data_IF_154984688464
#
_entry.id   IF_154984688464
#
_cell.length_a   1.000
_cell.length_b   1.000
_cell.length_c   1.000
_cell.angle_alpha   90.00
_cell.angle_beta   90.00
_cell.angle_gamma   90.00
#
_symmetry.space_group_name_H-M   'P 1'
#
loop_
_entity.id
_entity.type
_entity.pdbx_description
1 polymer ?
#
# COMPACT_ATOMS: atom_id res chain seq x y z
N UNK A 1 -29.14 -21.57 -15.56
CA UNK A 1 -28.05 -22.72 -15.33
C UNK A 1 -27.72 -23.08 -17.16
N UNK A 2 -26.79 -23.92 -17.58
CA UNK A 2 -26.60 -24.12 -18.98
C UNK A 2 -27.30 -25.00 -19.85
N UNK A 3 -27.53 -24.37 -21.12
CA UNK A 3 -28.56 -25.71 -22.25
C UNK A 3 -27.56 -25.76 -23.37
N UNK A 4 -27.53 -26.80 -24.04
CA UNK A 4 -26.59 -27.01 -24.97
C UNK A 4 -27.74 -26.79 -26.68
N UNK A 5 -27.89 -26.07 -27.21
CA UNK A 5 -28.37 -25.60 -28.11
C UNK A 5 -27.72 -25.87 -29.88
N UNK A 6 -28.01 -26.59 -31.04
CA UNK A 6 -27.37 -26.59 -32.17
C UNK A 6 -25.62 -27.18 -31.86
N UNK A 7 -25.64 -27.32 -30.50
CA UNK A 7 -24.40 -28.08 -30.57
C UNK A 7 -23.25 -26.89 -30.15
N UNK A 8 -23.82 -25.75 -29.73
CA UNK A 8 -23.66 -24.56 -28.57
C UNK A 8 -23.94 -24.44 -27.09
N UNK A 9 -22.79 -24.23 -26.35
CA UNK A 9 -23.42 -24.17 -25.05
C UNK A 9 -23.81 -22.73 -24.39
N UNK A 10 -24.61 -22.51 -24.05
CA UNK A 10 -25.63 -21.07 -23.12
C UNK A 10 -25.63 -21.27 -21.89
N UNK A 11 -25.90 -20.01 -21.30
CA UNK A 11 -26.36 -19.76 -19.87
C UNK A 11 -27.31 -19.67 -19.66
N UNK A 12 -28.40 -19.46 -18.40
CA UNK A 12 -29.32 -18.42 -17.98
C UNK A 12 -29.40 -17.94 -17.12
N UNK A 13 -29.64 -16.74 -16.20
CA UNK A 13 -29.54 -16.45 -14.81
C UNK A 13 -31.02 -15.15 -14.63
N UNK A 14 -32.20 -15.27 -14.87
CA UNK A 14 -32.80 -16.26 -15.56
C UNK A 14 -33.04 -16.18 -16.62
N UNK A 15 -32.17 -15.23 -17.62
CA UNK A 15 -32.29 -14.35 -18.49
C UNK A 15 -30.49 -15.08 -19.46
N UNK A 16 -30.73 -14.88 -20.76
CA UNK A 16 -29.07 -15.81 -21.36
C UNK A 16 -28.54 -14.75 -21.18
N UNK A 17 -27.30 -15.19 -20.59
CA UNK A 17 -26.16 -14.56 -20.58
C UNK A 17 -25.45 -13.78 -21.55
N UNK A 18 -25.14 -12.56 -21.89
CA UNK A 18 -23.95 -12.38 -22.90
C UNK A 18 -22.85 -11.56 -22.26
N UNK A 19 -21.96 -11.80 -23.16
CA UNK A 19 -20.43 -10.65 -22.87
C UNK A 19 -19.96 -10.53 -21.18
N UNK A 20 -20.14 -11.33 -20.58
CA UNK A 20 -19.87 -11.35 -19.47
C UNK A 20 -19.53 -12.99 -18.71
N UNK A 21 -18.66 -13.37 -17.81
CA UNK A 21 -19.07 -14.33 -17.06
C UNK A 21 -20.20 -14.84 -16.17
N UNK A 22 -20.30 -16.15 -16.55
CA UNK A 22 -22.09 -16.45 -15.40
C UNK A 22 -20.95 -16.69 -14.09
N UNK A 23 -22.17 -16.97 -13.08
CA UNK A 23 -22.04 -17.80 -12.13
C UNK A 23 -21.38 -18.86 -11.66
N UNK A 24 -21.48 -19.80 -13.36
CA UNK A 24 -20.41 -21.08 -13.75
C UNK A 24 -19.27 -20.67 -13.57
N UNK A 25 -18.71 -19.71 -13.58
CA UNK A 25 -17.61 -18.90 -14.00
C UNK A 25 -16.84 -19.15 -15.37
N UNK A 26 -17.85 -19.21 -16.58
CA UNK A 26 -17.29 -19.49 -17.87
C UNK A 26 -17.85 -18.63 -18.42
N UNK A 27 -17.44 -17.68 -19.74
CA UNK A 27 -17.49 -16.57 -20.35
C UNK A 27 -18.46 -16.86 -21.54
N UNK A 28 -19.52 -15.95 -21.84
CA UNK A 28 -20.74 -15.82 -22.88
C UNK A 28 -20.03 -14.77 -23.94
N UNK A 29 -20.25 -14.94 -25.02
CA UNK A 29 -20.07 -13.61 -25.89
C UNK A 29 -21.37 -12.95 -26.16
N UNK A 30 -21.07 -12.05 -27.03
CA UNK A 30 -22.06 -11.10 -27.66
C UNK A 30 -23.70 -11.84 -28.29
N UNK A 31 -22.98 -13.09 -28.43
CA UNK A 31 -24.14 -14.09 -29.01
C UNK A 31 -24.58 -15.01 -27.81
N UNK A 32 -24.23 -14.97 -26.71
CA UNK A 32 -24.56 -15.76 -25.68
C UNK A 32 -23.72 -17.31 -25.66
N UNK A 33 -22.98 -17.24 -26.84
CA UNK A 33 -22.08 -18.70 -27.11
C UNK A 33 -21.39 -18.47 -25.93
N UNK A 34 -20.78 -20.17 -25.09
CA UNK A 34 -19.43 -19.94 -24.52
C UNK A 34 -18.51 -19.68 -25.05
N UNK A 35 -17.57 -19.05 -24.32
CA UNK A 35 -16.07 -19.02 -25.02
C UNK A 35 -14.79 -20.43 -24.22
N UNK A 36 -14.34 -21.03 -24.96
CA UNK A 36 -13.66 -21.86 -24.12
C UNK A 36 -12.03 -21.23 -23.80
N UNK A 37 -11.54 -20.63 -23.41
CA UNK A 37 -10.13 -20.39 -23.46
C UNK A 37 -9.14 -21.27 -22.79
N UNK A 38 -9.76 -22.53 -22.80
CA UNK A 38 -8.66 -23.69 -22.58
C UNK A 38 -8.25 -23.94 -21.08
N UNK A 39 -7.68 -24.19 -20.86
CA UNK A 39 -7.57 -24.77 -19.00
C UNK A 39 -5.92 -24.82 -18.48
N UNK A 40 -6.11 -24.23 -17.10
CA UNK A 40 -4.92 -24.11 -16.54
C UNK A 40 -4.07 -23.35 -17.33
N UNK A 41 -4.58 -22.03 -17.75
CA UNK A 41 -3.43 -20.94 -18.18
C UNK A 41 -3.92 -19.50 -17.84
N UNK A 42 -3.07 -18.57 -18.43
CA UNK A 42 -3.41 -17.31 -17.98
C UNK A 42 -3.97 -17.14 -19.98
N UNK A 43 -5.01 -16.05 -20.08
CA UNK A 43 -5.58 -15.78 -20.40
C UNK A 43 -6.01 -14.14 -21.17
N UNK A 44 -5.93 -13.55 -21.78
CA UNK A 44 -6.47 -11.89 -21.74
C UNK A 44 -7.87 -11.59 -22.43
N UNK A 45 -8.87 -11.05 -21.99
CA UNK A 45 -10.26 -10.71 -22.05
C UNK A 45 -9.72 -8.88 -22.35
N UNK A 46 -11.00 -7.88 -22.76
CA UNK A 46 -11.03 -6.46 -23.18
C UNK A 46 -10.06 -5.94 -22.28
N UNK A 47 -8.57 -6.65 -22.32
CA UNK A 47 -7.53 -5.57 -21.97
C UNK A 47 -7.02 -6.14 -20.27
N UNK A 48 -7.99 -7.16 -19.79
CA UNK A 48 -7.37 -7.71 -18.21
C UNK A 48 -7.31 -9.17 -18.57
N UNK A 49 -6.24 -9.88 -17.58
CA UNK A 49 -5.80 -11.00 -17.84
C UNK A 49 -6.49 -11.62 -16.36
N UNK A 50 -6.44 -13.08 -16.69
CA UNK A 50 -7.38 -13.80 -16.07
C UNK A 50 -6.20 -15.08 -16.11
N UNK A 51 -7.19 -16.05 -15.04
CA UNK A 51 -6.33 -17.52 -15.01
C UNK A 51 -7.64 -18.31 -15.74
N UNK A 52 -8.08 -19.15 -16.13
CA UNK A 52 -8.90 -20.46 -16.62
C UNK A 52 -7.91 -21.76 -16.05
N UNK A 53 -8.47 -22.27 -14.57
CA UNK A 53 -8.04 -23.42 -13.91
C UNK A 53 -8.74 -24.68 -14.39
N UNK A 54 -8.80 -25.41 -13.64
CA UNK A 54 -9.25 -26.92 -13.95
C UNK A 54 -10.49 -26.80 -14.46
N UNK A 55 -10.84 -27.54 -15.88
CA UNK A 55 -12.38 -27.24 -16.24
C UNK A 55 -13.00 -26.16 -16.87
N UNK A 56 -11.76 -24.97 -17.07
CA UNK A 56 -11.62 -24.12 -17.94
C UNK A 56 -12.51 -22.45 -17.35
N UNK A 57 -12.82 -22.96 -15.72
CA UNK A 57 -13.33 -21.99 -15.08
C UNK A 57 -12.72 -20.64 -14.43
N UNK A 58 -12.77 -19.81 -14.52
CA UNK A 58 -12.13 -18.60 -14.03
C UNK A 58 -11.36 -18.97 -12.55
N UNK A 59 -10.51 -18.45 -12.06
CA UNK A 59 -10.10 -18.43 -10.44
C UNK A 59 -10.54 -17.03 -10.22
N UNK A 60 -10.71 -17.27 -8.87
CA UNK A 60 -11.22 -15.82 -8.12
C UNK A 60 -10.21 -15.65 -6.55
N UNK A 61 -9.80 -14.85 -5.80
CA UNK A 61 -9.20 -14.88 -4.72
C UNK A 61 -7.68 -15.18 -4.66
N UNK A 62 -7.27 -15.54 -3.75
CA UNK A 62 -5.52 -15.96 -3.74
C UNK A 62 -5.19 -17.46 -4.45
N UNK A 63 -4.33 -17.39 -4.93
CA UNK A 63 -3.58 -18.19 -5.50
C UNK A 63 -2.06 -18.64 -6.03
N UNK A 64 -2.24 -19.88 -5.91
CA UNK A 64 -0.41 -20.22 -5.76
C UNK A 64 -0.64 -20.81 -7.42
N UNK A 65 0.12 -20.12 -8.19
CA UNK A 65 0.06 -20.90 -9.96
C UNK A 65 1.56 -20.89 -10.31
N UNK A 66 2.02 -22.43 -10.32
CA UNK A 66 3.38 -21.99 -11.05
C UNK A 66 4.71 -21.63 -9.67
N UNK A 67 4.05 -21.46 -8.76
CA UNK A 67 5.21 -21.11 -7.57
C UNK A 67 4.60 -19.78 -7.42
N UNK A 68 3.60 -19.13 -7.91
CA UNK A 68 3.90 -17.51 -7.93
C UNK A 68 2.40 -17.38 -7.00
N UNK A 69 2.58 -16.87 -6.03
CA UNK A 69 1.50 -16.61 -5.16
C UNK A 69 0.33 -15.12 -6.05
N UNK A 70 -0.28 -15.21 -6.48
CA UNK A 70 -1.34 -14.12 -7.39
C UNK A 70 -2.76 -13.74 -6.75
N UNK A 71 -3.15 -13.30 -6.82
CA UNK A 71 -4.46 -12.55 -6.87
C UNK A 71 -5.18 -12.31 -8.14
N UNK A 72 -6.88 -12.85 -7.58
CA UNK A 72 -7.62 -12.65 -8.85
C UNK A 72 -8.86 -11.57 -8.14
N UNK A 73 -9.77 -10.74 -8.41
CA UNK A 73 -10.96 -10.22 -7.85
C UNK A 73 -11.92 -11.22 -8.46
N UNK A 74 -12.95 -10.68 -7.50
CA UNK A 74 -14.28 -12.27 -7.67
C UNK A 74 -15.04 -11.38 -9.19
N UNK A 75 -14.56 -10.82 -9.55
CA UNK A 75 -14.63 -10.43 -11.58
C UNK A 75 -13.79 -11.82 -12.01
N UNK A 76 -12.50 -12.07 -11.85
CA UNK A 76 -11.77 -13.20 -11.82
C UNK A 76 -10.29 -12.52 -12.45
N UNK A 77 -10.66 -11.35 -12.60
CA UNK A 77 -9.43 -10.00 -13.13
C UNK A 77 -8.07 -9.98 -11.79
N UNK A 78 -6.92 -10.62 -12.96
CA UNK A 78 -5.22 -10.52 -11.97
C UNK A 78 -5.47 -9.43 -11.56
N UNK A 79 -5.36 -9.20 -10.00
CA UNK A 79 -4.76 -8.19 -9.55
C UNK A 79 -3.12 -7.28 -9.83
N UNK A 80 -2.43 -6.19 -10.57
CA UNK A 80 -1.56 -6.12 -10.95
C UNK A 80 -1.30 -4.47 -10.28
N UNK A 81 0.00 -4.30 -9.67
CA UNK A 81 0.52 -3.05 -9.46
C UNK A 81 -0.19 -2.09 -8.34
N UNK A 82 -0.80 -2.78 -7.97
CA UNK A 82 -1.22 -2.01 -6.57
C UNK A 82 -1.87 -3.28 -5.44
N UNK A 83 -2.35 -2.19 -4.19
CA UNK A 83 -2.36 -3.23 -3.11
C UNK A 83 -3.93 -4.14 -2.89
N UNK A 84 -3.82 -5.12 -2.03
CA UNK A 84 -5.04 -5.66 -1.69
C UNK A 84 -5.04 -6.02 -0.58
N UNK A 85 -6.31 -5.32 0.44
CA UNK A 85 -7.06 -5.44 1.65
C UNK A 85 -7.08 -6.94 1.84
N UNK A 86 -7.43 -7.41 2.76
CA UNK A 86 -8.54 -8.70 3.77
C UNK A 86 -9.49 -7.72 3.87
N UNK A 87 -10.78 -8.84 3.65
CA UNK A 87 -12.04 -7.79 4.39
C UNK A 87 -12.19 -6.74 5.76
N UNK A 88 -11.03 -7.27 6.49
CA UNK A 88 -10.72 -6.99 7.55
C UNK A 88 -10.43 -5.34 7.44
N UNK A 89 -9.35 -4.83 6.07
CA UNK A 89 -8.83 -3.74 5.85
C UNK A 89 -7.79 -3.62 6.67
N UNK A 90 -7.10 -4.81 7.27
CA UNK A 90 -6.33 -4.53 7.66
C UNK A 90 -4.41 -5.59 7.06
N UNK A 91 -4.74 -6.59 6.38
CA UNK A 91 -3.87 -6.87 5.73
C UNK A 91 -3.48 -6.55 4.25
N UNK A 92 -2.87 -5.54 4.24
CA UNK A 92 -2.49 -5.43 2.58
C UNK A 92 -0.90 -6.13 2.05
N UNK A 93 -1.30 -5.97 1.09
CA UNK A 93 -0.11 -7.12 0.05
C UNK A 93 0.04 -6.70 -1.26
N UNK A 94 1.04 -6.20 -1.50
CA UNK A 94 0.86 -5.49 -3.30
C UNK A 94 1.62 -6.78 -4.05
N UNK A 95 0.82 -6.78 -5.28
CA UNK A 95 0.92 -7.34 -6.10
C UNK A 95 1.94 -7.07 -7.49
N UNK A 96 2.88 -7.39 -8.15
CA UNK A 96 3.97 -6.48 -9.26
C UNK A 96 3.14 -6.56 -10.31
N UNK A 97 3.34 -4.87 -10.55
CA UNK A 97 2.86 -4.41 -11.68
C UNK A 97 2.89 -5.24 -13.57
N UNK A 98 3.62 -6.33 -13.67
CA UNK A 98 4.26 -6.87 -14.85
C UNK A 98 3.56 -8.22 -14.27
N UNK A 99 4.11 -9.39 -13.41
CA UNK A 99 3.82 -10.27 -13.12
C UNK A 99 1.93 -10.94 -12.52
N UNK A 100 1.89 -9.85 -11.86
CA UNK A 100 0.90 -9.67 -10.76
C UNK A 100 1.39 -10.59 -9.46
N UNK A 101 2.51 -11.33 -9.37
CA UNK A 101 2.91 -12.04 -8.23
C UNK A 101 2.87 -10.65 -6.88
N UNK A 102 2.80 -11.58 -5.98
CA UNK A 102 2.74 -11.08 -4.55
C UNK A 102 4.05 -10.99 -4.14
N UNK A 103 4.43 -9.56 -3.73
CA UNK A 103 5.94 -8.80 -3.72
C UNK A 103 6.07 -9.03 -2.08
N UNK A 104 7.75 -9.90 -1.56
CA UNK A 104 7.92 -10.14 -0.26
C UNK A 104 9.35 -9.51 -0.37
N UNK A 105 9.79 -8.82 0.83
CA UNK A 105 11.05 -8.92 1.39
C UNK A 105 11.98 -8.11 0.06
N UNK A 106 11.25 -6.83 -0.21
CA UNK A 106 12.02 -5.50 -1.15
C UNK A 106 10.89 -4.01 -0.99
N UNK A 107 11.52 -2.99 -1.45
CA UNK A 107 10.69 -2.07 -1.52
C UNK A 107 9.97 -2.05 -3.27
N UNK A 108 8.91 -1.42 -3.10
CA UNK A 108 8.11 -1.26 -3.96
C UNK A 108 7.71 0.43 -3.84
N UNK A 109 7.57 0.94 -5.01
CA UNK A 109 6.84 2.18 -5.31
C UNK A 109 5.28 2.06 -5.98
N UNK A 110 4.24 2.17 -4.84
CA UNK A 110 2.81 1.86 -5.44
C UNK A 110 1.86 3.25 -4.94
N UNK A 111 0.72 3.93 -5.73
CA UNK A 111 0.10 4.99 -5.65
C UNK A 111 -1.23 4.72 -4.48
N UNK A 112 -0.89 5.52 -3.33
CA UNK A 112 -1.47 6.16 -1.95
C UNK A 112 -2.54 7.19 -2.46
N UNK A 113 -3.71 6.37 -2.29
CA UNK A 113 -5.24 6.91 -2.07
C UNK A 113 -5.38 8.08 -1.08
N UNK A 114 -4.63 8.00 0.13
CA UNK A 114 -4.51 9.47 0.67
C UNK A 114 -3.65 10.65 0.52
N UNK A 115 -2.64 10.05 0.11
CA UNK A 115 -1.47 11.50 -0.08
C UNK A 115 -1.79 11.77 -1.86
N UNK A 116 -2.17 10.88 -2.60
CA UNK A 116 -2.92 11.20 -4.09
C UNK A 116 -1.73 10.94 -4.82
N UNK A 117 -0.19 10.52 -4.24
CA UNK A 117 1.00 10.39 -4.85
C UNK A 117 1.37 9.36 -4.56
N UNK A 118 3.18 8.57 -5.72
CA UNK A 118 3.10 7.69 -5.55
C UNK A 118 4.29 7.31 -4.34
N UNK A 119 3.91 6.72 -3.41
CA UNK A 119 5.21 6.47 -2.11
C UNK A 119 6.12 4.98 -2.37
N UNK A 120 7.16 5.18 -1.69
CA UNK A 120 7.90 4.13 -1.18
C UNK A 120 7.63 3.28 -0.42
N UNK A 121 7.41 1.87 0.07
CA UNK A 121 7.08 1.22 0.66
C UNK A 121 7.86 -0.14 0.74
N UNK A 122 8.31 -0.91 2.11
CA UNK A 122 9.16 -1.71 2.23
C UNK A 122 8.01 -3.39 2.53
N UNK A 123 8.00 -4.36 1.86
CA UNK A 123 6.81 -4.72 2.18
C UNK A 123 8.00 -6.60 3.09
N UNK A 124 7.47 -7.11 4.28
CA UNK A 124 7.92 -7.95 4.99
C UNK A 124 8.10 -9.37 3.84
N UNK A 125 8.66 -9.97 4.81
CA UNK A 125 8.20 -11.82 4.39
C UNK A 125 7.09 -12.65 4.13
N UNK A 126 5.80 -11.59 4.30
CA UNK A 126 4.61 -11.93 4.15
C UNK A 126 4.06 -10.77 3.20
N UNK A 127 4.69 -10.25 2.44
CA UNK A 127 4.52 -9.33 1.95
C UNK A 127 3.44 -8.19 2.54
N UNK A 128 3.40 -7.55 3.18
CA UNK A 128 2.87 -6.72 3.89
C UNK A 128 3.72 -4.81 4.50
N UNK A 129 3.50 -4.39 4.30
CA UNK A 129 4.04 -3.36 4.41
C UNK A 129 4.59 -2.54 5.80
N UNK A 130 6.07 -2.63 6.06
CA UNK A 130 6.27 -2.23 7.68
C UNK A 130 5.85 -0.68 7.91
N UNK A 131 5.47 -0.87 8.92
CA UNK A 131 4.98 0.27 9.99
C UNK A 131 6.24 0.77 10.56
N UNK A 132 6.58 2.18 11.26
CA UNK A 132 7.06 2.50 12.32
C UNK A 132 8.41 2.58 11.93
N UNK A 133 9.51 2.67 13.02
CA UNK A 133 10.82 2.69 12.95
C UNK A 133 10.99 1.32 12.54
N UNK A 134 12.33 0.97 11.55
CA UNK A 134 13.03 -0.39 11.04
C UNK A 134 14.27 0.30 10.71
N UNK A 135 15.31 -1.12 10.28
CA UNK A 135 16.69 -1.24 9.95
C UNK A 135 16.47 -2.43 8.72
N UNK A 136 16.44 -1.51 7.61
CA UNK A 136 16.74 -2.42 6.60
C UNK A 136 18.15 -2.32 6.24
N UNK A 137 19.00 -2.87 5.34
CA UNK A 137 20.08 -3.09 4.88
C UNK A 137 20.82 -1.95 5.69
N UNK A 138 21.58 -2.28 7.05
CA UNK A 138 22.21 -1.44 7.88
C UNK A 138 21.41 0.14 8.05
N UNK A 139 20.61 0.75 7.29
CA UNK A 139 19.93 2.04 7.93
C UNK A 139 18.64 2.45 8.50
N UNK A 140 18.93 2.86 8.98
CA UNK A 140 17.45 3.10 9.85
C UNK A 140 16.76 3.93 9.06
N UNK A 141 15.33 3.78 9.06
CA UNK A 141 14.62 4.00 8.16
C UNK A 141 13.32 4.51 9.09
N UNK A 142 11.89 5.09 8.66
CA UNK A 142 11.06 5.36 8.94
C UNK A 142 10.03 4.90 8.18
N UNK A 143 8.66 4.48 8.95
CA UNK A 143 7.52 3.75 7.54
C UNK A 143 6.66 4.72 8.37
N UNK A 144 5.24 5.22 7.91
CA UNK A 144 3.92 5.94 8.63
C UNK A 144 2.89 4.70 8.82
N UNK A 145 2.89 5.42 10.18
CA UNK A 145 1.90 3.95 11.26
C UNK A 145 0.33 3.89 10.44
N UNK A 146 0.10 2.92 10.28
CA UNK A 146 -1.48 2.46 10.13
C UNK A 146 -2.29 3.40 10.63
N UNK A 147 -3.05 4.22 9.81
CA UNK A 147 -3.88 4.97 10.54
C UNK A 147 -5.27 4.45 10.55
N UNK A 148 -5.85 4.86 11.53
CA UNK A 148 -7.25 4.35 12.16
C UNK A 148 -8.55 4.39 11.52
N UNK A 149 -8.13 4.96 10.09
CA UNK A 149 -9.40 4.85 9.18
C UNK A 149 -9.02 3.68 8.26
N UNK A 150 -10.13 3.10 7.62
CA UNK A 150 -10.49 1.94 6.78
C UNK A 150 -9.53 2.08 5.29
N UNK A 151 -8.79 3.67 4.94
CA UNK A 151 -8.70 3.83 3.61
C UNK A 151 -7.15 4.12 3.81
N UNK A 152 -6.71 4.42 4.95
CA UNK A 152 -5.26 4.47 5.69
C UNK A 152 -4.58 3.25 5.57
N UNK A 153 -3.87 3.06 4.52
CA UNK A 153 -2.60 2.51 3.69
C UNK A 153 -1.19 2.74 4.85
N UNK A 154 -1.00 3.31 5.78
CA UNK A 154 0.23 3.27 6.59
C UNK A 154 1.52 2.18 5.69
N UNK A 155 2.79 2.64 6.54
CA UNK A 155 3.72 2.00 5.74
C UNK A 155 4.20 2.59 4.51
N UNK A 156 3.89 3.77 4.08
CA UNK A 156 5.22 4.81 3.19
C UNK A 156 6.58 5.35 3.68
N UNK A 157 7.08 5.65 3.42
CA UNK A 157 8.31 5.69 3.66
C UNK A 157 8.44 7.23 4.33
N UNK A 158 9.43 7.91 5.18
CA UNK A 158 9.48 9.05 5.32
C UNK A 158 10.69 10.15 5.45
N UNK A 159 10.56 11.02 4.21
CA UNK A 159 11.52 11.68 3.81
C UNK A 159 11.43 13.25 4.07
N UNK A 160 12.40 13.60 4.37
CA UNK A 160 13.04 15.03 4.50
C UNK A 160 12.02 15.61 5.66
N UNK A 161 12.03 14.60 6.33
CA UNK A 161 10.80 14.94 7.67
C UNK A 161 10.91 14.36 8.93
N UNK A 162 10.16 14.94 10.02
CA UNK A 162 10.49 14.13 11.25
C UNK A 162 8.94 13.36 11.57
N UNK A 163 9.53 12.36 11.72
CA UNK A 163 8.97 10.99 12.85
C UNK A 163 9.29 10.78 13.85
N UNK A 164 7.88 10.98 14.91
CA UNK A 164 8.23 10.98 16.02
C UNK A 164 9.29 11.25 17.32
N UNK A 165 9.78 12.82 16.72
CA UNK A 165 10.73 13.71 17.15
C UNK A 165 12.22 13.56 16.09
N UNK A 166 12.36 12.78 15.90
CA UNK A 166 13.56 11.95 14.71
C UNK A 166 13.23 12.86 13.39
N UNK A 167 14.54 13.04 13.04
CA UNK A 167 14.76 13.50 11.30
C UNK A 167 15.28 12.53 10.71
N UNK A 168 14.70 12.60 9.26
CA UNK A 168 15.25 11.71 8.23
C UNK A 168 15.32 12.29 6.96
N UNK A 169 16.22 12.24 6.25
CA UNK A 169 16.93 12.53 4.75
C UNK A 169 16.17 12.89 4.15
N UNK A 170 16.67 13.43 2.88
CA UNK A 170 16.22 13.36 1.70
C UNK A 170 16.05 12.12 1.12
N UNK A 171 16.88 10.71 1.64
CA UNK A 171 17.09 9.14 1.46
C UNK A 171 16.32 8.69 2.16
N UNK A 172 15.49 9.09 3.41
CA UNK A 172 14.81 8.33 4.24
C UNK A 172 15.62 7.94 5.21
N UNK A 173 16.88 7.81 5.67
CA UNK A 173 17.56 7.97 6.45
C UNK A 173 17.88 8.48 7.66
N UNK A 174 17.75 7.97 8.83
CA UNK A 174 17.90 8.76 10.06
C UNK A 174 18.96 9.24 10.27
N UNK A 175 18.49 10.59 10.81
CA UNK A 175 20.00 11.44 11.02
C UNK A 175 20.31 11.66 12.23
N UNK A 176 21.33 11.44 12.48
CA UNK A 176 21.90 12.21 14.13
C UNK A 176 21.98 13.60 14.67
N UNK A 177 21.13 13.97 14.86
CA UNK A 177 21.37 15.11 15.08
C UNK A 177 21.77 15.86 16.83
N UNK A 178 22.31 14.57 17.14
CA UNK A 178 23.59 15.10 18.22
C UNK A 178 22.70 15.33 19.58
N UNK A 179 22.85 15.44 20.82
CA UNK A 179 22.36 15.97 22.38
C UNK A 179 22.29 17.35 22.09
N UNK A 180 21.03 17.82 23.54
CA UNK A 180 20.73 18.83 24.08
C UNK A 180 21.82 20.54 23.14
N UNK A 181 21.09 20.44 21.83
CA UNK A 181 22.09 21.44 21.27
C UNK A 181 20.72 22.08 20.40
N UNK A 182 20.64 23.45 19.63
CA UNK A 182 19.93 24.18 18.89
C UNK A 182 20.48 23.27 17.11
N UNK A 183 20.00 22.97 16.86
CA UNK A 183 19.91 22.60 15.12
C UNK A 183 19.20 23.50 14.46
N UNK A 184 19.72 23.75 12.96
CA UNK A 184 18.72 24.20 12.12
C UNK A 184 18.79 23.08 10.69
N UNK A 185 17.42 22.97 10.50
CA UNK A 185 17.14 22.26 9.24
C UNK A 185 16.19 23.00 8.10
N UNK A 186 17.10 23.26 7.35
CA UNK A 186 16.15 24.21 6.20
C UNK A 186 16.23 25.60 7.32
N UNK A 187 15.26 26.12 6.55
CA UNK A 187 15.15 27.37 7.81
C UNK A 187 14.20 27.47 9.24
N UNK A 188 14.20 26.68 9.65
CA UNK A 188 13.94 26.51 10.83
C UNK A 188 15.04 26.06 11.74
N UNK A 189 14.61 26.34 12.93
CA UNK A 189 15.59 25.97 14.23
C UNK A 189 15.20 25.33 15.07
N UNK A 190 15.51 23.88 15.56
CA UNK A 190 14.61 23.20 16.42
C UNK A 190 15.66 22.76 17.55
N UNK A 191 15.62 22.79 18.98
CA UNK A 191 16.28 21.83 19.61
C UNK A 191 15.95 20.43 20.10
N UNK A 192 17.47 19.69 19.93
CA UNK A 192 17.02 18.30 20.16
C UNK A 192 17.60 18.40 21.84
N UNK A 193 16.44 17.34 22.50
CA UNK A 193 16.72 17.10 23.43
C UNK A 193 17.69 15.73 23.78
N UNK A 194 18.00 15.32 25.55
CA UNK A 194 18.99 14.39 25.79
C UNK A 194 18.36 12.94 25.63
N UNK A 195 17.35 12.88 24.64
CA UNK A 195 17.21 11.47 23.64
C UNK A 195 17.22 11.65 22.52
N UNK A 196 17.70 12.65 21.99
CA UNK A 196 17.94 13.29 20.64
C UNK A 196 16.76 13.00 19.59
N UNK A 197 15.80 13.45 20.60
CA UNK A 197 14.32 14.04 20.03
C UNK A 197 14.41 15.20 19.66
N UNK A 198 13.50 15.79 18.94
CA UNK A 198 13.57 17.47 19.11
C UNK A 198 12.42 17.61 19.88
N UNK A 199 12.51 18.55 20.96
CA UNK A 199 11.74 19.77 21.37
C UNK A 199 9.89 20.11 21.28
N UNK A 200 9.02 19.57 22.00
CA UNK A 200 7.80 20.52 21.32
C UNK A 200 7.56 21.78 23.02
N UNK A 201 6.65 22.49 22.78
CA UNK A 201 5.92 23.02 23.46
C UNK A 201 6.68 24.33 24.66
N UNK A 202 6.67 24.67 25.52
CA UNK A 202 7.52 25.18 26.23
C UNK A 202 8.35 24.85 27.19
N UNK A 203 9.90 25.36 27.36
CA UNK A 203 11.50 24.28 27.71
C UNK A 203 11.96 25.95 28.18
N UNK A 204 12.72 25.81 29.35
CA UNK A 204 13.76 26.35 30.20
C UNK A 204 14.95 25.84 29.48
N UNK A 205 15.93 26.43 28.91
CA UNK A 205 17.46 25.95 28.67
C UNK A 205 18.11 27.47 28.64
N UNK A 206 19.21 26.79 28.94
CA UNK A 206 20.34 27.83 29.67
C UNK A 206 19.74 29.06 30.77
N UNK A 207 18.59 28.59 30.99
CA UNK A 207 18.11 29.82 31.77
C UNK A 207 16.86 30.82 31.22
N UNK A 208 16.80 30.52 30.01
CA UNK A 208 16.04 31.34 28.81
C UNK A 208 14.60 30.50 28.72
N UNK A 209 13.51 30.73 29.15
CA UNK A 209 12.22 30.42 28.52
C UNK A 209 12.19 30.41 27.00
N UNK A 210 11.96 29.47 26.39
CA UNK A 210 11.59 29.28 24.86
C UNK A 210 10.18 28.19 24.38
N UNK A 211 9.33 28.67 23.13
CA UNK A 211 8.84 27.98 22.91
C UNK A 211 9.24 26.99 21.19
N UNK A 212 8.71 25.87 21.64
CA UNK A 212 8.53 25.16 19.97
C UNK A 212 7.65 24.92 19.84
N UNK A 213 6.92 24.73 18.48
CA UNK A 213 5.86 24.47 18.21
C UNK A 213 5.28 22.99 18.46
N UNK A 214 4.41 22.72 18.78
CA UNK A 214 3.88 21.41 19.65
C UNK A 214 3.35 20.45 18.80
N UNK A 215 3.26 21.10 16.99
CA UNK A 215 3.17 19.57 16.27
C UNK A 215 4.09 19.60 15.60
N UNK A 216 5.26 20.52 15.33
CA UNK A 216 6.07 20.55 13.93
C UNK A 216 7.74 20.73 15.00
N UNK A 217 7.43 21.29 16.45
CA UNK A 217 8.46 21.23 16.67
C UNK A 217 9.43 22.70 16.61
N UNK A 218 9.15 23.21 15.67
CA UNK A 218 10.15 24.70 15.10
C UNK A 218 10.18 25.30 16.11
N UNK A 219 11.08 26.19 16.29
CA UNK A 219 11.34 27.54 17.49
C UNK A 219 10.39 28.30 17.30
N UNK A 220 9.53 28.78 18.07
CA UNK A 220 8.64 30.16 17.36
C UNK A 220 9.75 31.64 18.61
N UNK A 221 9.96 32.63 17.40
CA UNK A 221 10.06 33.71 17.79
C UNK A 221 9.47 34.98 17.18
N UNK A 222 9.47 35.88 18.06
CA UNK A 222 8.74 37.18 17.88
C UNK A 222 7.24 37.19 17.39
N UNK A 223 6.26 36.42 18.47
CA UNK A 223 5.44 35.94 18.57
C UNK A 223 4.77 36.12 20.15
N UNK A 224 3.37 36.36 20.30
CA UNK A 224 2.94 35.83 21.71
C UNK A 224 2.01 34.60 21.28
N UNK A 225 2.50 33.56 22.43
CA UNK A 225 1.96 32.15 22.50
C UNK A 225 0.60 32.51 23.45
N UNK A 226 -0.63 32.24 22.78
CA UNK A 226 -1.68 32.21 23.96
C UNK A 226 -2.17 30.12 24.04
N UNK A 227 -1.90 30.08 24.98
CA UNK A 227 -2.19 28.51 25.18
C UNK A 227 -3.46 28.61 26.34
N UNK A 228 -4.62 28.39 25.61
CA UNK A 228 -6.00 27.66 25.83
C UNK A 228 -6.07 26.29 26.33
#
# INVERSE_FOLDING_TARGET
GVKEINGALYYFEPEQVFNKFAENGRYYDDKGKQVDFGTNRFFHLNGYCYYAGDGGTILTGRQTINGMDVYFENTGVQVKGRFISDYSGKNFRYYDKDSGALVKNQYVIAYNGTTGQNERYYLDNQGQPLTGPQTIDGKQVYFHELGNYSNNYGGWQIFDNFAEGRYYDQDGNLVDLGKNRYVQIKENWYYVGNDGKILTGYHTIDGVDVYFDKTTGKQVKGVFINEY
#
